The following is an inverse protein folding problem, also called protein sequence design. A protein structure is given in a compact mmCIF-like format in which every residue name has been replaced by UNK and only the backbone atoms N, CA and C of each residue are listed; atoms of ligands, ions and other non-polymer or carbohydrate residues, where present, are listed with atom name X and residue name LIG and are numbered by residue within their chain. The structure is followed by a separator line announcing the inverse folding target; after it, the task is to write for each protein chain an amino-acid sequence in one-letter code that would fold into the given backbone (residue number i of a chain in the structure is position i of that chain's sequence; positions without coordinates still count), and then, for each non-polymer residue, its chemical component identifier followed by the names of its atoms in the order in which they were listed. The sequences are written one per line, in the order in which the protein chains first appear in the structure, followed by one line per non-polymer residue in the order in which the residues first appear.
data_IF_138715331842
#
_entry.id   IF_138715331842
#
_cell.length_a   1.000
_cell.length_b   1.000
_cell.length_c   1.000
_cell.angle_alpha   90.00
_cell.angle_beta   90.00
_cell.angle_gamma   90.00
#
_symmetry.space_group_name_H-M   'P 1'
#
loop_
_entity.id
_entity.type
_entity.pdbx_description
1 polymer ?
#
# COMPACT_ATOMS: atom_id res chain seq x y z
N UNK A 1 23.98 48.28 -13.69
CA UNK A 1 22.59 47.69 -13.74
C UNK A 1 23.02 45.88 -13.33
N UNK A 2 23.25 45.72 -11.77
CA UNK A 2 22.95 44.08 -11.26
C UNK A 2 21.48 43.58 -10.93
N UNK A 3 21.21 42.79 -11.49
CA UNK A 3 20.09 41.79 -11.31
C UNK A 3 20.14 40.70 -10.55
N UNK A 4 20.04 40.53 -9.25
CA UNK A 4 20.38 39.34 -8.55
C UNK A 4 19.47 38.20 -8.79
N UNK A 5 20.14 36.69 -8.67
CA UNK A 5 20.17 35.30 -8.62
C UNK A 5 19.36 35.13 -7.19
N UNK A 6 17.94 35.23 -7.18
CA UNK A 6 17.27 34.25 -6.07
C UNK A 6 17.47 33.24 -5.86
N UNK A 7 18.18 32.48 -4.95
CA UNK A 7 18.23 30.78 -5.25
C UNK A 7 17.40 30.53 -4.29
N UNK A 8 16.05 29.84 -4.15
CA UNK A 8 14.91 29.43 -3.80
C UNK A 8 15.66 28.40 -2.92
N UNK A 9 16.19 28.36 -1.84
CA UNK A 9 16.64 26.81 -0.84
C UNK A 9 15.09 26.36 -0.48
N UNK A 10 14.49 25.28 -1.37
CA UNK A 10 14.06 24.54 -0.77
C UNK A 10 14.08 24.12 0.39
N UNK A 11 12.93 24.35 1.51
CA UNK A 11 13.17 23.96 2.72
C UNK A 11 12.77 22.31 2.85
N UNK A 12 13.62 21.46 2.87
CA UNK A 12 13.51 20.26 2.94
C UNK A 12 12.91 20.00 4.39
N UNK A 13 11.59 20.08 4.47
CA UNK A 13 10.59 20.05 6.25
C UNK A 13 10.74 18.47 6.06
N UNK A 14 11.48 18.11 6.85
CA UNK A 14 11.34 17.13 7.87
C UNK A 14 10.14 16.45 8.55
N UNK A 15 9.29 15.74 8.38
CA UNK A 15 8.02 15.52 9.15
C UNK A 15 8.85 14.72 9.99
N UNK A 16 8.29 15.12 11.23
CA UNK A 16 8.34 14.28 12.37
C UNK A 16 7.76 12.59 11.91
N UNK A 17 9.02 11.58 11.86
CA UNK A 17 8.69 10.33 12.27
C UNK A 17 7.65 9.63 13.19
N UNK A 18 6.53 9.71 12.29
CA UNK A 18 5.12 8.19 12.71
C UNK A 18 6.36 7.12 11.74
N UNK A 19 6.77 6.22 12.91
CA UNK A 19 7.24 5.55 12.11
C UNK A 19 6.34 4.30 11.20
N UNK A 20 6.44 4.93 9.75
CA UNK A 20 5.79 4.15 8.79
C UNK A 20 6.34 2.83 8.55
N UNK A 21 5.90 1.82 8.46
CA UNK A 21 6.50 0.42 8.47
C UNK A 21 7.35 0.51 7.14
N UNK A 22 8.78 0.16 6.92
CA UNK A 22 8.98 0.00 5.36
C UNK A 22 8.52 -1.36 4.65
N UNK A 23 8.27 -0.90 3.43
CA UNK A 23 7.19 -2.20 3.04
C UNK A 23 8.07 -3.49 2.71
N UNK A 24 9.67 -3.49 2.51
CA UNK A 24 10.04 -4.60 2.29
C UNK A 24 9.90 -5.31 3.71
N UNK A 25 9.74 -5.08 4.55
CA UNK A 25 9.33 -5.79 5.89
C UNK A 25 7.55 -6.59 5.93
N UNK A 26 7.24 -6.87 4.58
CA UNK A 26 5.77 -7.24 4.06
C UNK A 26 6.67 -8.31 3.22
N UNK A 27 7.35 -8.73 3.04
CA UNK A 27 7.93 -9.97 2.14
C UNK A 27 7.93 -10.87 2.77
N UNK A 28 7.33 -12.16 2.43
CA UNK A 28 7.57 -13.59 3.12
C UNK A 28 6.26 -13.28 4.46
N UNK A 29 5.61 -12.55 4.03
CA UNK A 29 4.10 -12.34 5.13
C UNK A 29 3.12 -12.99 4.35
N UNK A 30 1.69 -13.67 5.01
CA UNK A 30 0.56 -14.31 4.11
C UNK A 30 -0.25 -12.88 4.43
N UNK A 31 -1.05 -12.86 2.87
CA UNK A 31 -2.63 -11.94 2.89
C UNK A 31 -3.61 -13.07 3.35
N UNK A 32 -4.25 -12.62 4.43
CA UNK A 32 -5.24 -13.46 5.58
C UNK A 32 -6.23 -12.77 5.75
N UNK A 33 -6.53 -11.22 5.05
CA UNK A 33 -7.68 -10.78 5.27
C UNK A 33 -7.93 -9.96 4.24
N UNK A 34 -8.80 -9.67 3.42
CA UNK A 34 -9.32 -8.97 2.23
C UNK A 34 -10.75 -8.29 2.69
N UNK A 35 -10.93 -6.66 2.55
CA UNK A 35 -11.79 -6.21 3.28
C UNK A 35 -11.78 -4.81 2.78
N UNK A 36 -12.94 -4.27 3.72
CA UNK A 36 -13.13 -2.33 3.07
C UNK A 36 -13.97 -2.56 4.84
N UNK A 37 -13.13 -1.38 5.01
CA UNK A 37 -13.31 -0.69 6.74
C UNK A 37 -13.65 1.26 6.41
N UNK A 38 -14.23 2.03 6.61
CA UNK A 38 -14.78 3.67 6.90
C UNK A 38 -14.22 3.86 5.65
N UNK A 39 -14.96 3.10 4.39
CA UNK A 39 -14.88 3.44 3.19
C UNK A 39 -13.38 3.16 2.29
N UNK A 40 -12.34 2.48 2.88
CA UNK A 40 -10.89 1.96 2.56
C UNK A 40 -10.99 0.62 2.17
N UNK A 41 -9.84 0.10 1.06
CA UNK A 41 -10.17 -1.27 0.88
C UNK A 41 -8.67 -1.47 1.83
N UNK A 42 -8.71 -2.98 2.30
CA UNK A 42 -7.67 -2.91 3.16
C UNK A 42 -7.53 -4.72 3.01
N UNK A 43 -5.68 -4.85 3.18
CA UNK A 43 -5.32 -5.73 3.04
C UNK A 43 -4.70 -6.36 4.69
N UNK A 44 -5.41 -7.29 5.20
CA UNK A 44 -4.98 -7.95 6.44
C UNK A 44 -3.33 -8.73 6.02
N UNK A 45 -2.24 -8.52 6.38
CA UNK A 45 -0.94 -9.42 6.79
C UNK A 45 -0.63 -9.90 8.18
N UNK A 46 -0.41 -10.90 7.66
CA UNK A 46 0.35 -11.63 8.90
C UNK A 46 1.59 -12.52 8.60
N UNK A 47 2.32 -12.08 9.63
CA UNK A 47 4.05 -12.95 9.54
C UNK A 47 4.33 -14.15 9.28
N UNK A 48 5.21 -14.84 8.78
CA UNK A 48 5.64 -16.48 8.97
C UNK A 48 6.15 -16.35 9.93
N UNK A 49 6.51 -15.86 11.60
CA UNK A 49 7.07 -16.17 12.54
C UNK A 49 6.62 -17.14 13.20
N UNK A 50 7.33 -18.20 14.21
CA UNK A 50 6.43 -18.87 15.09
C UNK A 50 6.12 -18.19 16.13
N UNK A 51 4.86 -18.73 16.75
CA UNK A 51 4.28 -18.35 17.56
C UNK A 51 4.59 -17.03 18.65
N UNK A 52 4.07 -16.37 19.32
CA UNK A 52 2.81 -15.32 18.71
C UNK A 52 3.17 -14.75 16.61
N UNK A 53 2.02 -14.96 16.11
CA UNK A 53 2.14 -13.93 14.65
C UNK A 53 2.09 -13.05 15.08
N UNK A 54 2.93 -11.93 14.07
CA UNK A 54 2.50 -10.69 14.24
C UNK A 54 1.41 -10.31 12.95
N UNK A 55 0.94 -9.01 12.90
CA UNK A 55 -0.30 -9.01 12.14
C UNK A 55 -0.02 -7.54 11.89
N UNK A 56 -0.35 -6.84 9.87
CA UNK A 56 -0.14 -5.79 10.04
C UNK A 56 -1.63 -5.48 8.75
N UNK A 57 -1.56 -4.10 8.67
CA UNK A 57 -2.98 -3.88 7.89
C UNK A 57 -2.51 -2.63 6.79
N UNK A 58 -2.22 -3.10 5.13
CA UNK A 58 -2.44 -2.04 4.13
C UNK A 58 -3.83 -1.75 3.77
N UNK A 59 -3.90 -0.25 3.93
CA UNK A 59 -4.89 0.67 3.53
C UNK A 59 -4.82 1.23 2.57
N UNK A 60 -5.95 1.22 1.15
CA UNK A 60 -5.56 1.76 0.08
C UNK A 60 -6.86 3.15 0.18
N UNK A 61 -6.05 3.84 -0.18
CA UNK A 61 -6.67 5.33 -0.35
C UNK A 61 -6.61 5.80 -1.78
N UNK A 62 -6.03 5.42 -2.62
CA UNK A 62 -5.95 5.79 -4.25
C UNK A 62 -6.60 4.72 -5.32
N UNK A 63 -6.42 4.77 -6.42
CA UNK A 63 -6.48 3.98 -7.58
C UNK A 63 -5.51 2.71 -7.67
N UNK A 64 -5.97 1.58 -8.31
CA UNK A 64 -5.37 0.03 -7.85
C UNK A 64 -5.48 -0.58 -9.07
N UNK A 65 -4.73 -1.68 -9.36
CA UNK A 65 -4.70 -2.38 -10.38
C UNK A 65 -4.51 -4.03 -9.64
N UNK A 66 -4.90 -4.72 -10.13
CA UNK A 66 -4.43 -6.29 -9.96
C UNK A 66 -4.54 -6.99 -10.89
N UNK A 67 -2.96 -7.16 -11.17
CA UNK A 67 -2.46 -7.68 -12.37
C UNK A 67 -2.39 -8.97 -12.76
N UNK A 68 -3.46 -10.13 -12.88
CA UNK A 68 -3.38 -11.30 -13.25
C UNK A 68 -4.18 -11.82 -14.94
N UNK A 69 -4.01 -12.82 -15.27
CA UNK A 69 -4.46 -13.61 -16.39
C UNK A 69 -5.27 -12.21 -17.08
N UNK A 70 -6.31 -11.43 -16.05
CA UNK A 70 -7.57 -10.91 -16.38
C UNK A 70 -7.06 -9.28 -15.42
N UNK A 71 -6.63 -8.57 -15.45
CA UNK A 71 -6.27 -7.22 -15.17
C UNK A 71 -7.97 -6.93 -14.75
N UNK A 72 -7.71 -6.57 -13.20
CA UNK A 72 -8.90 -5.74 -12.57
C UNK A 72 -8.24 -3.85 -12.14
N UNK A 73 -9.26 -3.12 -12.01
CA UNK A 73 -8.72 -2.06 -11.80
C UNK A 73 -9.90 -1.48 -11.17
N UNK A 74 -9.55 -0.26 -10.00
CA UNK A 74 -10.65 0.85 -9.35
C UNK A 74 -10.17 1.43 -8.53
N UNK A 75 -11.06 2.16 -7.80
CA UNK A 75 -10.33 3.34 -6.96
C UNK A 75 -10.76 2.98 -5.23
N UNK A 76 -10.28 3.70 -4.47
CA UNK A 76 -10.62 3.41 -2.95
C UNK A 76 -12.23 3.80 -2.73
N UNK A 77 -12.38 4.10 -3.54
CA UNK A 77 -14.33 4.08 -3.34
C UNK A 77 -15.32 2.97 -4.16
N UNK A 78 -14.77 2.24 -4.66
CA UNK A 78 -15.39 1.49 -5.67
C UNK A 78 -14.93 -0.19 -4.75
N UNK A 79 -15.52 -0.72 -3.53
CA UNK A 79 -16.35 -2.02 -2.90
C UNK A 79 -16.63 -2.77 -3.50
N UNK A 80 -17.01 -3.11 -4.46
CA UNK A 80 -17.20 -3.91 -4.91
C UNK A 80 -16.43 -5.02 -5.85
N UNK A 81 -15.60 -3.49 -6.84
CA UNK A 81 -14.69 -3.98 -7.39
C UNK A 81 -13.35 -4.60 -6.75
N UNK A 82 -12.87 -4.31 -5.24
CA UNK A 82 -11.70 -4.21 -4.48
C UNK A 82 -12.37 -5.85 -4.11
N UNK A 83 -13.45 -5.93 -3.30
CA UNK A 83 -13.66 -7.21 -2.79
C UNK A 83 -13.15 -8.37 -3.87
N UNK A 84 -14.22 -8.05 -4.85
CA UNK A 84 -14.16 -9.18 -6.08
C UNK A 84 -12.45 -9.80 -6.37
N UNK A 85 -12.26 -8.36 -6.80
CA UNK A 85 -10.55 -9.04 -7.26
C UNK A 85 -9.58 -9.53 -6.43
N UNK A 86 -10.00 -8.37 -5.11
CA UNK A 86 -8.80 -9.00 -4.13
C UNK A 86 -8.62 -10.74 -3.29
N UNK A 87 -9.87 -11.01 -3.62
CA UNK A 87 -10.13 -12.14 -3.24
C UNK A 87 -8.90 -13.55 -3.90
N UNK A 88 -8.58 -12.79 -5.09
CA UNK A 88 -7.14 -13.23 -5.29
C UNK A 88 -5.79 -13.23 -5.00
N UNK A 89 -5.95 -12.52 -3.88
CA UNK A 89 -4.94 -12.07 -3.11
C UNK A 89 -4.98 -12.88 -1.53
N UNK A 90 -6.20 -13.39 -1.27
CA UNK A 90 -6.21 -14.37 -0.42
C UNK A 90 -5.57 -15.02 0.19
N UNK A 91 -5.05 -15.88 1.38
CA UNK A 91 -3.52 -16.96 1.10
C UNK A 91 -2.77 -16.69 0.42
N UNK A 92 -2.33 -15.97 -0.21
CA UNK A 92 -1.29 -15.68 -1.16
C UNK A 92 0.23 -15.04 -0.19
N UNK A 93 0.98 -15.54 -0.83
CA UNK A 93 2.58 -14.60 0.03
C UNK A 93 2.93 -13.57 -0.68
N UNK A 94 3.67 -12.87 -0.37
CA UNK A 94 3.98 -11.64 -0.44
C UNK A 94 5.66 -11.81 -1.34
N UNK A 95 6.01 -12.22 -2.17
CA UNK A 95 7.55 -12.17 -2.59
C UNK A 95 8.15 -11.13 -2.93
N UNK A 96 7.42 -10.26 -3.52
CA UNK A 96 8.21 -8.87 -3.76
C UNK A 96 7.21 -7.44 -2.97
N UNK A 97 7.72 -6.43 -2.50
CA UNK A 97 7.00 -5.27 -2.51
C UNK A 97 8.10 -4.36 -2.30
N UNK A 98 7.90 -3.04 -3.33
CA UNK A 98 8.25 -1.81 -3.36
C UNK A 98 7.49 -0.83 -3.46
N UNK A 99 7.96 0.21 -3.39
CA UNK A 99 7.46 1.69 -3.19
C UNK A 99 8.36 2.14 -4.66
N UNK A 100 7.80 2.74 -5.83
CA UNK A 100 8.42 3.77 -6.94
C UNK A 100 8.33 5.24 -6.46
N UNK A 101 9.71 5.91 -7.21
CA UNK A 101 9.93 7.25 -6.56
C UNK A 101 8.73 8.35 -6.90
N UNK A 102 7.24 7.90 -7.64
CA UNK A 102 6.06 8.61 -7.57
C UNK A 102 5.25 8.26 -6.54
N UNK A 103 5.61 7.39 -5.49
CA UNK A 103 4.59 7.16 -4.05
C UNK A 103 3.99 5.72 -5.01
N UNK A 104 3.77 5.52 -6.05
CA UNK A 104 2.90 3.67 -5.51
C UNK A 104 3.58 2.63 -5.35
N UNK A 105 3.29 1.84 -5.02
CA UNK A 105 3.23 0.89 -4.04
C UNK A 105 3.25 -0.34 -5.00
N UNK A 106 3.60 -1.43 -5.31
CA UNK A 106 3.44 -2.69 -5.88
C UNK A 106 3.72 -3.79 -4.67
N UNK A 107 2.98 -4.47 -4.70
CA UNK A 107 3.39 -6.18 -4.04
C UNK A 107 3.07 -6.91 -5.08
N UNK A 108 3.69 -8.01 -5.33
CA UNK A 108 3.39 -8.97 -5.68
C UNK A 108 3.94 -10.51 -4.80
N UNK A 109 2.47 -11.40 -5.70
CA UNK A 109 2.54 -12.57 -4.74
C UNK A 109 3.46 -13.28 -5.32
N UNK A 110 3.81 -14.70 -4.19
CA UNK A 110 4.15 -15.89 -5.07
C UNK A 110 3.81 -16.88 -6.47
N UNK A 111 2.09 -16.12 -6.01
CA UNK A 111 1.58 -16.83 -7.57
C UNK A 111 1.96 -15.78 -8.81
N UNK A 112 2.74 -14.96 -8.34
CA UNK A 112 2.71 -14.18 -9.49
C UNK A 112 2.00 -12.48 -9.80
N UNK A 113 0.91 -12.54 -8.94
CA UNK A 113 -0.33 -11.74 -8.83
C UNK A 113 0.34 -10.36 -8.39
N UNK A 114 0.30 -9.15 -9.18
CA UNK A 114 0.52 -8.16 -8.77
C UNK A 114 -0.81 -7.18 -7.94
N UNK A 115 -0.61 -6.37 -6.97
CA UNK A 115 -0.96 -5.70 -6.96
C UNK A 115 -0.66 -4.09 -6.67
N UNK A 116 -0.90 -2.93 -7.73
CA UNK A 116 -0.32 -1.88 -7.82
C UNK A 116 -0.64 -1.01 -7.04
N UNK A 117 -0.93 -0.33 -6.96
CA UNK A 117 -1.69 1.42 -5.98
C UNK A 117 -0.83 2.59 -6.03
N UNK A 118 -1.82 3.36 -6.97
CA UNK A 118 -1.17 4.86 -7.52
C UNK A 118 -0.90 5.45 -6.25
N UNK A 119 0.39 6.37 -6.22
CA UNK A 119 0.76 7.14 -5.32
C UNK A 119 -0.03 8.41 -5.25
N UNK A 120 -0.79 8.66 -6.22
CA UNK A 120 -1.42 9.60 -6.20
C UNK A 120 -2.96 9.77 -5.68
N UNK A 121 -3.31 10.89 -5.19
CA UNK A 121 -4.33 10.87 -4.11
C UNK A 121 -5.64 11.04 -4.83
N UNK A 122 -6.98 10.27 -4.29
CA UNK A 122 -8.16 11.07 -4.75
C UNK A 122 -8.95 12.12 -4.51
N UNK A 123 -9.41 13.16 -5.80
CA UNK A 123 -9.63 14.22 -5.30
C UNK A 123 -10.24 14.78 -3.97
N UNK A 124 -11.37 13.57 -3.38
CA UNK A 124 -11.54 13.96 -2.08
C UNK A 124 -11.08 13.39 -0.82
N UNK A 125 -9.89 12.96 -0.92
CA UNK A 125 -9.07 12.16 -0.22
C UNK A 125 -8.17 13.04 0.90
N UNK A 126 -7.70 13.21 1.90
CA UNK A 126 -6.98 14.15 3.15
C UNK A 126 -6.27 13.13 3.53
N UNK A 127 -5.50 12.36 3.05
CA UNK A 127 -4.19 11.22 3.65
C UNK A 127 -3.16 10.61 2.68
N UNK A 128 -2.38 9.85 2.88
CA UNK A 128 -1.97 8.92 1.91
C UNK A 128 -2.48 7.87 1.25
N UNK A 129 -2.30 7.88 -0.01
CA UNK A 129 -2.83 7.48 -1.15
C UNK A 129 -2.87 5.94 -0.48
N UNK A 130 -1.84 5.18 0.29
CA UNK A 130 -1.75 4.17 0.71
C UNK A 130 -0.85 4.20 2.24
N UNK A 131 -1.19 3.47 3.28
CA UNK A 131 -1.07 3.58 4.62
C UNK A 131 -0.69 2.13 5.07
N UNK A 132 0.66 1.67 5.27
CA UNK A 132 0.80 0.72 6.33
C UNK A 132 0.67 0.32 7.85
N UNK A 133 0.41 -0.01 8.62
CA UNK A 133 0.22 -0.21 9.85
C UNK A 133 2.07 -0.71 10.45
N UNK A 134 2.24 -0.84 11.19
CA UNK A 134 3.26 -1.66 12.12
C UNK A 134 2.50 -2.73 12.28
N UNK A 135 3.46 -3.97 12.33
CA UNK A 135 3.00 -5.27 13.13
C UNK A 135 2.96 -4.61 14.34
N UNK A 136 2.01 -6.04 14.79
CA UNK A 136 1.44 -5.81 16.04
C UNK A 136 1.07 -7.94 16.58
N UNK A 137 1.56 -7.85 17.70
CA UNK A 137 0.70 -9.39 18.11
C UNK A 137 -0.30 -9.83 18.07
N UNK A 138 -1.09 -10.71 17.88
CA UNK A 138 -2.63 -10.97 18.32
C UNK A 138 -2.88 -11.20 19.93
#
# INVERSE_FOLDING_TARGET
MQRGTRQMSARVTRCRHHRSMDVEQVVGSFVVEIGFRQAWPFLGLCDNRPTPAQEARLYIDASWTLEVATSAKGTAGDDIAWLTAAIALNGRTIDTARVYDDGSLSLRTDTGITLVVSGELEPDTTGEAWRLTSWHSR
#
